data_IF_087762169402
#
_entry.id   IF_087762169402
#
_cell.length_a   1.000
_cell.length_b   1.000
_cell.length_c   1.000
_cell.angle_alpha   90.00
_cell.angle_beta   90.00
_cell.angle_gamma   90.00
#
_symmetry.space_group_name_H-M   'P 1'
#
loop_
_entity.id
_entity.type
_entity.pdbx_description
1 polymer ?
#
# COMPACT_ATOMS: atom_id res chain seq x y z
N UNK A 1 6.80 0.34 -16.26
CA UNK A 1 8.12 0.12 -16.00
C UNK A 1 8.37 -0.64 -15.03
N UNK A 2 9.69 -0.94 -14.86
CA UNK A 2 10.34 -2.15 -13.65
C UNK A 2 9.57 -2.13 -12.15
N UNK A 3 9.54 -3.23 -11.60
CA UNK A 3 9.00 -3.05 -10.05
C UNK A 3 10.14 -2.40 -9.24
N UNK A 4 9.16 -1.75 -8.41
CA UNK A 4 10.40 -0.97 -7.32
C UNK A 4 9.62 -0.64 -6.01
N UNK A 5 10.65 -1.59 -4.90
CA UNK A 5 10.43 -1.64 -3.28
C UNK A 5 10.68 0.13 -2.69
N UNK A 6 9.81 0.91 -2.34
CA UNK A 6 9.55 1.53 -1.40
C UNK A 6 9.71 1.55 0.02
N UNK A 7 10.44 1.90 0.76
CA UNK A 7 10.93 1.25 1.87
C UNK A 7 10.99 2.99 2.88
N UNK A 8 9.92 2.76 3.97
CA UNK A 8 10.35 3.79 4.39
C UNK A 8 10.52 3.19 6.39
N UNK A 9 10.88 4.02 7.19
CA UNK A 9 10.95 3.46 8.36
C UNK A 9 9.52 3.03 8.76
N UNK A 10 8.19 3.18 8.37
CA UNK A 10 6.93 3.05 8.84
C UNK A 10 6.55 1.48 7.49
N UNK A 11 7.88 1.01 7.01
CA UNK A 11 6.88 -0.20 6.33
C UNK A 11 7.33 0.13 4.93
N UNK A 12 6.79 -1.30 4.09
CA UNK A 12 7.29 -1.39 2.75
C UNK A 12 6.23 -1.39 1.32
N UNK A 13 6.33 -1.00 0.41
CA UNK A 13 5.25 -1.22 -0.37
C UNK A 13 6.06 -1.51 -1.68
N UNK A 14 5.55 -2.64 -3.12
CA UNK A 14 6.42 -2.59 -4.07
C UNK A 14 5.31 -1.80 -5.46
N UNK A 15 5.82 -1.08 -6.50
CA UNK A 15 4.73 -0.26 -7.21
C UNK A 15 6.07 -0.34 -8.74
N UNK A 16 5.06 -0.21 -9.80
CA UNK A 16 5.35 0.66 -11.05
C UNK A 16 5.98 1.29 -11.09
N UNK A 17 7.20 1.35 -11.45
CA UNK A 17 8.16 2.74 -11.87
C UNK A 17 8.16 3.13 -12.77
N UNK A 18 7.52 4.55 -13.22
CA UNK A 18 7.22 5.69 -14.16
C UNK A 18 8.63 6.26 -14.04
N UNK A 19 9.53 6.23 -14.97
CA UNK A 19 10.79 7.66 -15.02
C UNK A 19 10.48 8.66 -16.00
N UNK A 20 9.72 9.97 -15.31
CA UNK A 20 9.51 11.03 -15.97
C UNK A 20 10.50 11.85 -15.66
N UNK A 21 10.90 13.03 -16.47
CA UNK A 21 11.13 14.66 -16.03
C UNK A 21 10.14 15.44 -15.15
N UNK A 22 9.02 15.14 -14.73
CA UNK A 22 7.68 16.00 -14.55
C UNK A 22 7.89 16.27 -12.72
N UNK A 23 9.00 15.74 -12.22
CA UNK A 23 9.03 15.75 -10.53
C UNK A 23 10.56 15.69 -10.41
N UNK A 24 11.13 16.58 -9.54
CA UNK A 24 12.67 17.27 -9.31
C UNK A 24 13.22 15.55 -8.82
N UNK A 25 14.40 15.51 -9.33
CA UNK A 25 15.53 15.02 -8.83
C UNK A 25 15.51 14.56 -7.28
N UNK A 26 15.50 13.93 -6.96
CA UNK A 26 15.58 13.20 -5.48
C UNK A 26 13.99 13.33 -5.08
N UNK A 27 12.86 13.37 -5.90
CA UNK A 27 11.63 13.77 -5.21
C UNK A 27 10.52 12.54 -6.07
N UNK A 28 9.92 11.75 -5.12
CA UNK A 28 8.68 10.24 -5.62
C UNK A 28 7.54 10.80 -5.51
N UNK A 29 6.78 10.83 -6.28
CA UNK A 29 5.37 10.76 -6.45
C UNK A 29 4.44 9.74 -6.40
N UNK A 30 3.76 9.35 -5.73
CA UNK A 30 2.55 7.96 -6.23
C UNK A 30 1.14 8.58 -5.48
N UNK A 31 0.44 7.68 -5.89
CA UNK A 31 -0.80 7.61 -5.53
C UNK A 31 -1.57 6.32 -4.95
N UNK A 32 -2.62 6.56 -3.93
CA UNK A 32 -3.31 5.79 -2.91
C UNK A 32 -4.59 5.00 -3.74
N UNK A 33 -5.01 5.12 -5.49
CA UNK A 33 -6.53 4.89 -4.90
C UNK A 33 -6.61 3.24 -4.70
N UNK A 34 -5.36 2.72 -5.09
CA UNK A 34 -5.82 0.76 -5.09
C UNK A 34 -5.66 0.86 -3.84
N UNK A 35 -5.71 -0.31 -3.29
CA UNK A 35 -5.85 -0.40 -2.08
C UNK A 35 -4.70 -1.69 -1.85
N UNK A 36 -4.27 -2.44 -3.11
CA UNK A 36 -3.60 -3.61 -3.00
C UNK A 36 -2.16 -2.69 -3.21
N UNK A 37 -2.00 -1.60 -3.13
CA UNK A 37 -0.94 -1.09 -3.33
C UNK A 37 -0.11 -0.54 -2.27
N UNK A 38 -1.00 -0.03 -1.22
CA UNK A 38 -0.70 -0.11 -0.09
C UNK A 38 0.33 1.22 0.16
N UNK A 39 -0.30 2.33 -0.24
CA UNK A 39 0.83 3.46 -0.39
C UNK A 39 0.70 4.49 0.87
N UNK A 40 -0.52 4.00 1.87
CA UNK A 40 -0.22 4.98 2.84
C UNK A 40 0.80 3.62 3.84
N UNK A 41 0.98 2.73 3.78
CA UNK A 41 2.09 1.82 4.42
C UNK A 41 3.10 2.46 4.77
N UNK A 42 3.99 3.81 3.48
CA UNK A 42 4.71 3.73 3.78
C UNK A 42 4.72 5.35 4.62
N UNK A 43 3.87 5.58 4.40
CA UNK A 43 3.14 6.73 5.45
C UNK A 43 3.44 6.96 6.65
N UNK A 44 3.84 7.84 7.44
CA UNK A 44 4.47 7.80 8.91
C UNK A 44 3.25 8.26 9.34
N UNK A 45 3.72 8.41 11.00
CA UNK A 45 2.74 8.89 11.93
C UNK A 45 2.70 10.20 12.21
N UNK A 46 3.39 10.96 11.12
CA UNK A 46 3.67 12.57 11.67
C UNK A 46 2.33 12.92 11.17
N UNK A 47 2.18 14.25 12.06
CA UNK A 47 1.06 14.55 11.87
C UNK A 47 1.17 16.23 12.61
N UNK A 48 0.66 17.03 11.99
CA UNK A 48 0.18 18.41 12.57
C UNK A 48 -0.57 18.84 13.76
N UNK A 49 0.44 20.05 14.79
CA UNK A 49 -0.05 19.90 15.79
C UNK A 49 -1.47 20.59 16.36
N UNK A 50 -2.36 21.07 15.23
CA UNK A 50 -3.50 22.04 15.68
C UNK A 50 -4.76 21.04 15.09
N UNK A 51 -4.33 20.48 14.09
CA UNK A 51 -5.52 19.51 13.85
C UNK A 51 -5.44 17.61 13.20
N UNK A 52 -3.79 17.45 14.27
CA UNK A 52 -3.88 15.79 13.63
C UNK A 52 -3.79 15.54 12.64
N UNK A 53 -3.89 16.62 11.66
CA UNK A 53 -3.79 16.22 9.80
C UNK A 53 -2.83 15.58 9.57
N UNK A 54 -2.14 14.34 9.08
CA UNK A 54 -1.21 13.25 8.35
C UNK A 54 -0.03 13.59 7.60
N UNK A 55 0.74 13.65 7.65
CA UNK A 55 1.99 13.60 6.49
C UNK A 55 2.25 13.22 5.58
N UNK A 56 0.97 13.06 4.98
CA UNK A 56 0.88 11.99 3.40
C UNK A 56 1.82 13.06 2.34
N UNK A 57 2.18 14.50 2.11
CA UNK A 57 3.08 14.82 1.52
C UNK A 57 4.52 14.42 1.26
N UNK A 58 5.46 14.21 2.20
CA UNK A 58 6.55 14.15 2.95
C UNK A 58 6.94 13.03 3.71
N UNK A 59 7.68 11.76 2.91
CA UNK A 59 8.45 10.68 3.85
C UNK A 59 9.53 10.60 3.29
N UNK A 60 10.19 10.40 3.91
CA UNK A 60 11.81 9.81 3.89
C UNK A 60 11.77 8.53 3.25
N UNK A 61 11.99 8.02 2.13
CA UNK A 61 11.71 6.66 1.35
C UNK A 61 13.45 6.44 0.86
N UNK A 62 13.57 4.86 0.73
CA UNK A 62 14.77 4.06 -0.35
C UNK A 62 13.79 3.28 -1.57
N UNK A 63 13.82 3.87 -2.20
CA UNK A 63 13.77 3.01 -3.65
C UNK A 63 14.89 2.17 -4.33
N UNK A 64 14.55 0.86 -4.22
CA UNK A 64 14.86 -0.23 -4.67
C UNK A 64 14.63 -1.33 -5.89
N UNK A 65 15.28 -1.60 -7.06
CA UNK A 65 14.28 -2.24 -7.92
C UNK A 65 14.48 -3.68 -7.32
N UNK A 66 12.64 -4.38 -7.42
CA UNK A 66 12.34 -6.01 -7.16
C UNK A 66 12.00 -6.63 -8.19
N UNK A 67 12.20 -7.98 -7.65
CA UNK A 67 11.27 -8.92 -8.73
C UNK A 67 9.79 -9.25 -8.04
N UNK A 68 9.18 -9.16 -6.56
CA UNK A 68 8.57 -9.93 -5.78
C UNK A 68 7.52 -8.53 -5.29
N UNK A 69 6.54 -8.96 -4.71
CA UNK A 69 6.04 -8.16 -4.12
C UNK A 69 6.17 -7.75 -2.70
N UNK A 70 5.51 -6.78 -1.92
CA UNK A 70 5.96 -6.64 -0.73
C UNK A 70 5.54 -7.93 0.73
N UNK A 71 5.86 -8.10 1.54
CA UNK A 71 6.01 -8.76 2.87
C UNK A 71 4.72 -8.25 3.22
N UNK A 72 4.09 -7.06 3.23
CA UNK A 72 3.09 -6.15 3.78
C UNK A 72 2.00 -6.43 2.76
N UNK A 73 2.41 -6.56 1.36
CA UNK A 73 1.34 -6.96 0.02
C UNK A 73 1.12 -8.54 0.07
N UNK A 74 1.67 -9.30 0.01
CA UNK A 74 1.65 -10.61 0.49
C UNK A 74 0.25 -10.74 1.58
N UNK A 75 1.20 -10.43 2.88
CA UNK A 75 -0.13 -10.42 3.83
C UNK A 75 -1.19 -10.05 3.58
N UNK A 76 -1.16 -8.82 2.75
CA UNK A 76 -2.70 -7.94 2.36
C UNK A 76 -4.03 -9.14 1.69
N UNK A 77 -3.32 -9.76 0.83
CA UNK A 77 -3.84 -10.72 -0.26
C UNK A 77 -4.75 -11.54 0.42
N UNK A 78 -3.31 -12.13 1.13
CA UNK A 78 -3.83 -13.70 1.98
C UNK A 78 -5.06 -13.10 2.71
N UNK A 79 -5.19 -12.13 3.29
CA UNK A 79 -5.97 -12.13 4.63
C UNK A 79 -7.12 -11.52 3.72
N UNK A 80 -7.22 -10.43 2.79
CA UNK A 80 -8.59 -10.47 1.69
C UNK A 80 -9.27 -11.73 1.77
N UNK A 81 -7.85 -12.10 0.53
CA UNK A 81 -8.96 -13.99 0.33
C UNK A 81 -9.25 -15.10 1.17
N UNK A 82 -9.23 -14.58 1.98
CA UNK A 82 -9.55 -15.23 3.66
C UNK A 82 -10.78 -14.82 4.16
N UNK A 83 -11.19 -13.42 4.23
CA UNK A 83 -12.37 -12.64 4.25
C UNK A 83 -13.32 -12.97 3.27
N UNK A 84 -12.84 -12.95 2.19
CA UNK A 84 -14.31 -13.16 0.83
C UNK A 84 -15.09 -14.72 0.95
N UNK A 85 -13.55 -15.61 1.23
CA UNK A 85 -13.74 -17.03 1.99
C UNK A 85 -15.29 -17.09 2.56
N UNK A 86 -14.47 -16.13 3.81
CA UNK A 86 -15.70 -16.68 4.99
C UNK A 86 -16.86 -16.03 4.66
N UNK A 87 -16.81 -14.63 3.77
CA UNK A 87 -18.35 -14.51 3.70
C UNK A 87 -19.40 -14.71 3.15
N UNK A 88 -18.48 -15.55 1.60
CA UNK A 88 -19.49 -16.73 1.30
C UNK A 88 -19.65 -18.01 1.91
N UNK A 89 -19.02 -18.49 3.01
CA UNK A 89 -19.56 -19.38 4.25
C UNK A 89 -20.74 -19.11 4.56
N UNK A 90 -20.58 -17.82 5.03
CA UNK A 90 -21.50 -16.90 5.80
C UNK A 90 -22.97 -16.66 4.95
N UNK A 91 -23.30 -16.39 3.36
CA UNK A 91 -24.17 -16.46 3.01
C UNK A 91 -24.26 -17.64 2.76
N UNK A 92 -23.63 -18.97 2.09
CA UNK A 92 -24.39 -20.12 2.02
C UNK A 92 -24.76 -20.86 3.60
N UNK A 93 -24.35 -20.60 4.46
CA UNK A 93 -24.87 -21.16 5.55
C UNK A 93 -26.26 -20.36 5.81
N UNK A 94 -26.44 -19.33 5.62
CA UNK A 94 -27.76 -18.16 5.69
C UNK A 94 -28.71 -18.80 4.61
N UNK A 95 -28.80 -18.86 3.35
CA UNK A 95 -29.25 -19.90 2.33
C UNK A 95 -29.86 -20.76 2.49
N UNK A 96 -29.10 -21.58 3.21
CA UNK A 96 -29.46 -23.51 3.82
C UNK A 96 -30.55 -23.36 4.97
N UNK A 97 -30.62 -22.00 5.69
CA UNK A 97 -31.04 -22.11 6.79
C UNK A 97 -32.89 -21.05 6.62
N UNK A 98 -33.05 -20.73 5.46
CA UNK A 98 -34.19 -19.89 5.12
C UNK A 98 -34.74 -20.71 4.05
#
# INVERSE_FOLDING_TARGET
GDWVAIQSRAGETVLRANVTERVQPGVIYTTFHFPESGANVVTTDSTDWATDCPEYKVTAVQARRVTKPSEWQAHWTRFSDKQEQLLEDRERDQASHA
#
